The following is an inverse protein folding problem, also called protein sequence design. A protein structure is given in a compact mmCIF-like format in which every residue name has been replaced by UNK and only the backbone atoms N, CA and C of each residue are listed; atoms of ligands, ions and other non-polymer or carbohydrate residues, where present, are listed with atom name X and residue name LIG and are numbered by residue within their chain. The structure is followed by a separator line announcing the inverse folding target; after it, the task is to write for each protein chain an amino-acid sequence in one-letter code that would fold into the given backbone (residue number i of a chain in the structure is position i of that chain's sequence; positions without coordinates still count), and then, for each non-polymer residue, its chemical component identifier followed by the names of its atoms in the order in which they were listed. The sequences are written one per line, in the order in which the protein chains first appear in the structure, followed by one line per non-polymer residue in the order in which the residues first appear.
data_IF_372408511168
#
_entry.id   IF_372408511168
#
_cell.length_a   1.000
_cell.length_b   1.000
_cell.length_c   1.000
_cell.angle_alpha   90.00
_cell.angle_beta   90.00
_cell.angle_gamma   90.00
#
_symmetry.space_group_name_H-M   'P 1'
#
loop_
_entity.id
_entity.type
_entity.pdbx_description
1 polymer ?
#
# COMPACT_ATOMS: atom_id res chain seq x y z
N UNK A 1 2.94 -6.86 -2.61
CA UNK A 1 3.91 -6.26 -1.59
C UNK A 1 3.86 -6.95 -0.37
N UNK A 2 4.75 -7.58 0.38
CA UNK A 2 4.61 -8.18 1.78
C UNK A 2 3.93 -7.33 2.62
N UNK A 3 4.31 -7.89 4.06
CA UNK A 3 3.14 -6.60 5.25
C UNK A 3 4.13 -5.96 5.88
N UNK A 4 5.65 -5.80 5.68
CA UNK A 4 6.47 -4.90 6.18
C UNK A 4 7.00 -4.20 5.05
N UNK A 5 6.93 -4.23 3.51
CA UNK A 5 6.77 -3.31 2.51
C UNK A 5 5.37 -2.00 2.24
N UNK A 6 4.37 -3.04 2.94
CA UNK A 6 2.84 -2.19 2.76
C UNK A 6 3.21 -0.99 4.30
N UNK A 7 4.02 -1.88 5.66
CA UNK A 7 3.82 -0.67 6.42
C UNK A 7 4.75 0.73 5.83
N UNK A 8 6.17 0.20 5.82
CA UNK A 8 6.93 1.08 4.79
C UNK A 8 6.10 2.56 4.08
N UNK A 9 5.50 1.98 3.00
CA UNK A 9 4.53 2.60 2.19
C UNK A 9 3.64 3.25 2.81
N UNK A 10 2.87 2.68 3.99
CA UNK A 10 1.69 3.72 4.82
C UNK A 10 2.58 4.78 5.45
N UNK A 11 3.82 4.93 6.34
CA UNK A 11 4.96 5.57 6.40
C UNK A 11 5.04 6.92 5.83
N UNK A 12 5.76 6.03 4.58
CA UNK A 12 6.18 7.32 3.80
C UNK A 12 5.25 7.27 2.26
N UNK A 13 4.30 7.14 2.51
CA UNK A 13 3.47 7.73 1.34
C UNK A 13 1.65 7.73 1.21
N UNK A 14 1.41 8.86 0.63
CA UNK A 14 -0.25 9.25 0.93
C UNK A 14 -1.18 7.87 0.71
N UNK A 15 -2.67 8.14 1.44
CA UNK A 15 -3.71 7.34 0.86
C UNK A 15 -3.70 6.56 -0.25
N UNK A 16 -3.77 8.13 -0.89
CA UNK A 16 -4.48 8.43 -2.55
C UNK A 16 -3.37 7.65 -3.36
N UNK A 17 -2.31 7.13 -3.07
CA UNK A 17 -0.82 6.99 -3.90
C UNK A 17 -1.80 5.79 -4.73
N UNK A 18 -1.15 5.73 -6.05
CA UNK A 18 -1.29 4.01 -6.70
C UNK A 18 -0.16 3.72 -6.78
N UNK A 19 -0.64 2.42 -6.33
CA UNK A 19 0.20 1.12 -6.27
C UNK A 19 -0.28 0.16 -7.67
N UNK A 20 0.68 -0.14 -8.52
CA UNK A 20 0.93 -1.07 -9.34
C UNK A 20 1.18 -2.58 -9.47
N UNK A 21 0.51 -3.49 -8.74
CA UNK A 21 0.87 -4.64 -8.94
C UNK A 21 1.23 -5.75 -10.37
N UNK A 22 2.35 -5.85 -10.94
CA UNK A 22 2.37 -7.08 -11.98
C UNK A 22 2.89 -8.39 -11.74
N UNK A 23 1.94 -9.33 -12.36
CA UNK A 23 2.49 -11.25 -11.93
C UNK A 23 3.66 -11.28 -12.97
N UNK A 24 4.17 -10.51 -13.94
CA UNK A 24 4.89 -11.30 -15.14
C UNK A 24 4.08 -11.32 -16.06
N UNK A 25 2.60 -11.62 -16.20
CA UNK A 25 2.01 -11.61 -17.63
C UNK A 25 1.10 -10.99 -18.28
N UNK A 26 1.59 -9.83 -18.08
CA UNK A 26 1.02 -8.25 -18.58
C UNK A 26 0.23 -8.13 -17.70
N UNK A 27 -0.44 -8.98 -16.55
CA UNK A 27 -1.49 -8.18 -15.91
C UNK A 27 -1.35 -7.45 -14.95
N UNK A 28 -1.97 -6.08 -15.06
CA UNK A 28 -1.91 -5.25 -14.25
C UNK A 28 -3.20 -5.10 -12.84
N UNK A 29 -2.91 -4.73 -11.26
CA UNK A 29 -3.77 -4.69 -10.66
C UNK A 29 -3.17 -3.14 -10.44
N UNK A 30 -4.38 -2.51 -10.97
CA UNK A 30 -3.97 -0.74 -10.09
C UNK A 30 -5.00 -0.63 -8.65
N UNK A 31 -4.13 -0.17 -7.55
CA UNK A 31 -5.15 0.12 -6.27
C UNK A 31 -4.65 1.33 -5.53
N UNK A 32 -5.00 2.18 -4.81
CA UNK A 32 -4.57 3.20 -4.14
C UNK A 32 -4.20 2.48 -2.65
N UNK A 33 -3.41 2.98 -2.05
CA UNK A 33 -2.08 2.81 -1.05
C UNK A 33 -3.41 2.02 0.08
N UNK A 34 -4.62 3.21 0.13
CA UNK A 34 -5.62 3.12 1.55
C UNK A 34 -6.69 1.54 0.88
N UNK A 35 -6.61 1.39 -0.61
CA UNK A 35 -7.11 -0.29 -0.97
C UNK A 35 -6.71 -1.39 -0.58
N UNK A 36 -5.20 -1.16 -0.85
CA UNK A 36 -4.07 -2.35 -0.64
C UNK A 36 -4.05 -2.72 1.14
N UNK A 37 -4.33 -1.39 1.88
CA UNK A 37 -3.57 -1.48 2.95
C UNK A 37 -4.86 -0.95 4.10
N UNK A 38 -6.09 -1.56 4.13
CA UNK A 38 -7.67 -0.90 4.89
C UNK A 38 -6.84 -1.20 6.61
N UNK A 39 -7.31 0.13 7.22
CA UNK A 39 -7.33 0.23 8.36
C UNK A 39 -5.75 0.28 8.92
N UNK A 40 -4.82 0.86 8.03
CA UNK A 40 -3.31 1.13 8.71
C UNK A 40 -3.17 1.24 9.71
N UNK A 41 -2.43 0.76 10.63
CA UNK A 41 -1.69 1.77 11.99
C UNK A 41 -0.88 2.94 10.81
N UNK A 42 -1.15 4.27 11.47
CA UNK A 42 -0.50 5.29 11.21
C UNK A 42 0.59 5.96 12.16
N UNK A 43 -0.14 5.84 13.78
CA UNK A 43 0.53 6.48 14.37
C UNK A 43 -0.23 6.09 16.07
N UNK A 44 0.58 5.92 17.39
CA UNK A 44 -0.01 5.51 18.20
C UNK A 44 0.40 7.40 19.45
N UNK A 45 -0.77 7.81 19.35
CA UNK A 45 -0.74 8.95 20.29
C UNK A 45 -0.50 7.92 21.70
N UNK A 46 0.13 8.65 22.23
CA UNK A 46 0.25 7.90 24.22
C UNK A 46 0.26 8.91 25.20
#
# INVERSE_FOLDING_TARGET
PCNICRQVMVEFCGPDTLVFLLNGKGEILELRLEELVPYSFVSLEM
#
